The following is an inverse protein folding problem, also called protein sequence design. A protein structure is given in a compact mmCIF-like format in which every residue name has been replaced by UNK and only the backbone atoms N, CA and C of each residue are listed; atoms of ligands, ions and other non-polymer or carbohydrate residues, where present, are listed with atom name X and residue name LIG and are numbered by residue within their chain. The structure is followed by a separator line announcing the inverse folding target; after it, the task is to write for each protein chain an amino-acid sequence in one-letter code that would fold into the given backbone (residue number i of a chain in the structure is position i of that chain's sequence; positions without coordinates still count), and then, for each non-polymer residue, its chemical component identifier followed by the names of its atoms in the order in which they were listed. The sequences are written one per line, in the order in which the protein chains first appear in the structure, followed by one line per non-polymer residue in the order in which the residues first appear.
data_IF_008867543020
#
_entry.id   IF_008867543020
#
_cell.length_a   1.000
_cell.length_b   1.000
_cell.length_c   1.000
_cell.angle_alpha   90.00
_cell.angle_beta   90.00
_cell.angle_gamma   90.00
#
_symmetry.space_group_name_H-M   'P 1'
#
loop_
_entity.id
_entity.type
_entity.pdbx_description
1 polymer ?
#
# COMPACT_ATOMS: atom_id res chain seq x y z
N UNK A 1 -20.35 -22.23 4.21
CA UNK A 1 -19.35 -21.44 5.35
C UNK A 1 -20.22 -19.78 5.01
N UNK A 2 -20.83 -19.33 5.67
CA UNK A 2 -21.38 -17.86 5.55
C UNK A 2 -20.10 -16.75 5.61
N UNK A 3 -19.38 -16.50 5.09
CA UNK A 3 -18.48 -15.36 4.66
C UNK A 3 -19.16 -13.97 4.95
N UNK A 4 -18.52 -13.67 6.13
CA UNK A 4 -19.34 -12.34 6.82
C UNK A 4 -19.33 -11.23 5.84
N UNK A 5 -19.44 -10.09 5.41
CA UNK A 5 -19.40 -8.81 4.74
C UNK A 5 -17.75 -8.12 4.24
N UNK A 6 -17.01 -8.29 5.48
CA UNK A 6 -15.51 -8.19 5.63
C UNK A 6 -15.04 -9.14 4.91
N UNK A 7 -15.20 -10.33 4.96
CA UNK A 7 -14.23 -11.39 4.02
C UNK A 7 -14.73 -11.34 2.50
N UNK A 8 -16.00 -11.19 2.15
CA UNK A 8 -16.17 -11.29 0.68
C UNK A 8 -15.74 -9.69 0.19
N UNK A 9 -16.15 -8.84 0.87
CA UNK A 9 -15.25 -7.40 0.36
C UNK A 9 -13.39 -7.50 0.03
N UNK A 10 -13.03 -8.18 0.70
CA UNK A 10 -11.63 -8.38 0.91
C UNK A 10 -11.45 -9.82 -0.46
N UNK A 11 -11.92 -10.21 -0.48
CA UNK A 11 -12.05 -11.01 -1.57
C UNK A 11 -12.27 -10.65 -3.62
N UNK A 12 -13.30 -9.85 -3.02
CA UNK A 12 -13.76 -9.38 -4.36
C UNK A 12 -12.84 -7.99 -5.09
N UNK A 13 -12.21 -7.17 -3.61
CA UNK A 13 -11.16 -6.34 -4.05
C UNK A 13 -9.71 -7.41 -4.61
N UNK A 14 -9.70 -8.36 -4.05
CA UNK A 14 -8.48 -9.61 -4.74
C UNK A 14 -8.44 -9.73 -5.50
N UNK A 15 -10.15 -10.16 -6.20
CA UNK A 15 -10.33 -10.38 -7.67
C UNK A 15 -10.40 -9.21 -9.12
N UNK A 16 -9.93 -7.99 -8.10
CA UNK A 16 -10.04 -7.17 -9.37
C UNK A 16 -8.95 -7.01 -10.68
N UNK A 17 -9.09 -6.97 -11.63
CA UNK A 17 -8.23 -6.85 -12.79
C UNK A 17 -6.59 -6.36 -12.60
N UNK A 18 -6.83 -4.86 -11.63
CA UNK A 18 -5.88 -4.13 -11.49
C UNK A 18 -5.16 -4.34 -10.23
N UNK A 19 -5.51 -5.37 -9.61
CA UNK A 19 -4.98 -6.00 -8.48
C UNK A 19 -4.10 -7.04 -8.61
N UNK A 20 -4.75 -8.27 -9.73
CA UNK A 20 -4.23 -9.50 -10.08
C UNK A 20 -3.25 -9.47 -11.07
N UNK A 21 -3.50 -8.07 -11.82
CA UNK A 21 -2.01 -8.27 -12.66
C UNK A 21 -0.67 -7.97 -11.99
N UNK A 22 -0.87 -7.77 -10.76
CA UNK A 22 0.11 -7.64 -9.73
C UNK A 22 1.14 -9.07 -9.09
N UNK A 23 0.41 -10.13 -10.03
CA UNK A 23 0.51 -11.62 -9.66
C UNK A 23 1.16 -12.07 -8.28
N UNK A 24 0.39 -11.52 -7.60
CA UNK A 24 0.62 -11.94 -6.51
C UNK A 24 -0.06 -12.99 -5.63
N UNK A 25 0.82 -14.41 -5.42
CA UNK A 25 0.77 -15.31 -5.38
C UNK A 25 -0.95 -16.34 -4.43
N UNK A 26 -2.10 -16.33 -4.79
CA UNK A 26 -3.04 -16.44 -3.85
C UNK A 26 -2.80 -17.51 -2.79
N UNK A 27 -1.57 -18.49 -3.05
CA UNK A 27 -1.35 -19.71 -1.80
C UNK A 27 -1.50 -18.92 -0.56
N UNK A 28 -2.41 -19.75 0.03
CA UNK A 28 -2.61 -19.10 1.77
C UNK A 28 -3.23 -17.46 2.20
N UNK A 29 -4.07 -17.45 1.22
CA UNK A 29 -4.71 -16.27 0.82
C UNK A 29 -3.65 -14.60 1.06
N UNK A 30 -2.18 -15.42 0.69
CA UNK A 30 -1.51 -14.05 0.44
C UNK A 30 -2.03 -12.85 0.18
N UNK A 31 -2.87 -13.19 -1.12
CA UNK A 31 -3.33 -11.66 -1.89
C UNK A 31 -4.20 -11.54 -1.37
N UNK A 32 -5.14 -11.83 -0.29
CA UNK A 32 -5.85 -10.89 0.72
C UNK A 32 -5.42 -10.83 1.64
N UNK A 33 -4.34 -10.76 1.90
CA UNK A 33 -3.34 -10.19 3.09
C UNK A 33 -3.03 -8.77 2.66
N UNK A 34 -2.39 -8.39 1.45
CA UNK A 34 -2.18 -7.48 0.68
C UNK A 34 -3.52 -6.45 1.11
N UNK A 35 -4.62 -7.03 0.26
CA UNK A 35 -5.68 -6.08 -0.12
C UNK A 35 -6.00 -5.58 1.39
N UNK A 36 -6.21 -5.97 2.47
CA UNK A 36 -6.40 -6.66 4.01
C UNK A 36 -5.81 -5.11 4.28
N UNK A 37 -4.51 -5.27 4.15
CA UNK A 37 -3.73 -4.11 5.23
C UNK A 37 -3.81 -2.53 4.43
N UNK A 38 -4.02 -2.70 2.73
CA UNK A 38 -4.65 -1.50 2.40
C UNK A 38 -5.94 -1.24 2.81
N UNK A 39 -6.89 -1.94 2.90
CA UNK A 39 -7.72 -1.55 3.97
C UNK A 39 -7.81 -0.81 5.27
N UNK A 40 -7.01 -1.83 6.16
CA UNK A 40 -7.01 -1.25 7.81
C UNK A 40 -6.47 -0.03 7.60
N UNK A 41 -5.47 0.40 7.08
CA UNK A 41 -4.29 1.51 6.80
C UNK A 41 -5.68 2.57 6.07
N UNK A 42 -6.36 2.00 5.26
CA UNK A 42 -7.11 3.50 4.48
C UNK A 42 -7.99 3.84 5.44
N UNK A 43 -9.15 2.73 5.91
CA UNK A 43 -9.87 3.01 7.15
C UNK A 43 -9.43 4.00 8.20
N UNK A 44 -8.50 3.37 8.96
CA UNK A 44 -7.86 3.79 10.02
C UNK A 44 -6.49 4.64 9.60
N UNK A 45 -6.58 5.69 10.41
CA UNK A 45 -5.01 6.81 10.36
C UNK A 45 -4.37 6.01 10.50
N UNK A 46 -2.93 5.61 9.68
CA UNK A 46 -1.43 5.16 10.00
C UNK A 46 -1.10 5.91 11.73
N UNK A 47 -1.27 7.39 11.36
CA UNK A 47 -1.05 8.14 13.10
C UNK A 47 -1.75 7.50 14.11
N UNK A 48 -2.24 6.69 14.25
CA UNK A 48 -3.65 6.52 14.91
C UNK A 48 -3.05 4.80 15.37
N UNK A 49 -2.26 4.11 14.49
CA UNK A 49 -1.43 2.93 14.90
C UNK A 49 -0.89 2.56 16.09
N UNK A 50 -1.77 1.31 16.71
CA UNK A 50 -1.30 0.69 17.79
C UNK A 50 -1.17 -0.90 17.66
N UNK A 51 -0.30 -1.09 17.88
CA UNK A 51 0.34 -2.90 17.96
C UNK A 51 -0.48 -3.38 19.47
N UNK A 52 -0.63 -4.78 18.53
CA UNK A 52 -0.06 -5.78 17.33
C UNK A 52 -0.71 -5.07 16.20
N UNK A 53 -0.03 -5.55 15.25
CA UNK A 53 -0.58 -5.49 14.02
C UNK A 53 -1.92 -6.40 13.83
N UNK A 54 -1.88 -7.62 14.19
CA UNK A 54 -3.48 -8.59 13.88
C UNK A 54 -4.34 -7.87 14.75
N UNK A 55 -4.11 -7.47 15.45
CA UNK A 55 -5.29 -6.62 16.30
C UNK A 55 -6.13 -5.91 15.52
N UNK A 56 -5.20 -4.71 14.75
CA UNK A 56 -5.16 -3.80 14.21
C UNK A 56 -6.17 -4.03 12.58
N UNK A 57 -5.91 -5.23 12.40
CA UNK A 57 -6.03 -5.87 10.91
C UNK A 57 -7.80 -6.06 11.31
N UNK A 58 -7.85 -6.70 12.58
CA UNK A 58 -8.94 -7.45 13.16
C UNK A 58 -10.32 -6.29 13.61
N UNK A 59 -9.85 -5.23 14.24
CA UNK A 59 -10.50 -4.20 14.53
C UNK A 59 -11.12 -2.98 12.84
N UNK A 60 -9.94 -3.41 11.99
CA UNK A 60 -10.12 -2.74 10.51
C UNK A 60 -11.41 -3.49 10.05
N UNK A 61 -11.40 -4.86 10.49
CA UNK A 61 -12.19 -5.76 9.33
C UNK A 61 -14.02 -5.62 10.17
N UNK A 62 -13.68 -5.51 11.56
CA UNK A 62 -15.07 -4.83 12.11
C UNK A 62 -15.88 -3.92 11.98
N UNK A 63 -14.60 -2.64 12.11
CA UNK A 63 -15.14 -1.18 11.20
C UNK A 63 -15.53 -1.51 9.83
N UNK A 64 -15.24 -2.24 8.86
CA UNK A 64 -15.24 -2.52 7.40
C UNK A 64 -16.60 -3.14 7.26
N UNK A 65 -17.38 -4.05 8.51
CA UNK A 65 -18.49 -4.48 8.27
C UNK A 65 -19.39 -3.31 8.68
N UNK A 66 -19.34 -2.52 10.11
CA UNK A 66 -20.07 -1.08 9.92
C UNK A 66 -20.33 -0.52 8.78
N UNK A 67 -19.45 -0.32 7.69
CA UNK A 67 -19.42 0.60 6.83
C UNK A 67 -20.76 0.71 5.80
N UNK A 68 -21.45 1.40 5.40
CA UNK A 68 -22.62 1.31 4.08
C UNK A 68 -21.85 1.02 2.69
N UNK A 69 -22.88 0.64 2.03
CA UNK A 69 -22.21 -0.02 0.56
C UNK A 69 -21.34 1.69 -0.05
N UNK A 70 -22.31 2.25 0.00
CA UNK A 70 -21.40 3.59 -0.86
C UNK A 70 -20.21 3.82 -0.19
N UNK A 71 -20.00 3.76 1.13
CA UNK A 71 -18.56 4.03 1.99
C UNK A 71 -17.44 2.73 1.23
N UNK A 72 -18.03 1.35 1.62
CA UNK A 72 -17.14 0.25 0.66
C UNK A 72 -16.44 0.68 -0.96
N UNK A 73 -17.81 1.02 -1.39
CA UNK A 73 -17.63 1.46 -2.57
C UNK A 73 -16.65 2.85 -3.32
N UNK A 74 -16.46 3.41 -2.28
CA UNK A 74 -15.30 4.21 -2.40
C UNK A 74 -13.79 3.80 -1.95
N UNK A 75 -13.72 2.75 -0.47
CA UNK A 75 -12.27 2.27 -0.72
C UNK A 75 -12.05 1.49 -2.11
N UNK A 76 -12.68 0.97 -2.87
CA UNK A 76 -12.72 0.26 -3.70
C UNK A 76 -12.14 1.03 -4.95
N UNK A 77 -13.07 2.10 -4.89
CA UNK A 77 -12.52 3.40 -5.92
C UNK A 77 -10.99 3.69 -5.50
N UNK A 78 -11.08 3.89 -4.39
CA UNK A 78 -9.42 4.60 -3.86
C UNK A 78 -8.61 3.57 -3.95
N UNK A 79 -8.50 1.89 -3.81
CA UNK A 79 -7.74 1.35 -4.46
C UNK A 79 -7.48 0.66 -5.26
N UNK A 80 -8.78 0.84 -6.66
CA UNK A 80 -8.54 0.89 -8.01
C UNK A 80 -7.28 1.63 -8.63
N UNK A 81 -7.63 3.22 -8.24
CA UNK A 81 -6.81 4.35 -8.28
C UNK A 81 -5.53 4.19 -8.09
N UNK A 82 -4.74 4.14 -6.93
CA UNK A 82 -3.90 3.42 -6.74
C UNK A 82 -2.97 2.42 -7.24
N UNK A 83 -3.43 1.40 -7.29
CA UNK A 83 -3.14 0.39 -8.38
C UNK A 83 -3.18 0.92 -9.26
N UNK A 84 -3.45 1.28 -10.42
CA UNK A 84 -3.39 1.89 -11.61
C UNK A 84 -2.32 2.93 -11.45
N UNK A 85 -2.47 4.00 -10.44
CA UNK A 85 -1.01 4.98 -10.43
C UNK A 85 0.20 4.08 -10.38
N UNK A 86 0.34 3.31 -9.09
CA UNK A 86 1.47 2.27 -8.97
C UNK A 86 2.00 1.86 -9.90
N UNK A 87 0.83 0.93 -11.18
CA UNK A 87 1.58 0.58 -12.35
C UNK A 87 2.27 1.16 -13.49
N UNK A 88 1.36 2.55 -13.59
CA UNK A 88 1.65 3.71 -14.40
C UNK A 88 3.42 4.13 -14.07
N UNK A 89 3.79 4.42 -12.52
CA UNK A 89 5.24 5.05 -12.04
C UNK A 89 6.05 3.29 -12.38
N UNK A 90 5.48 2.57 -11.46
CA UNK A 90 6.97 1.67 -11.23
C UNK A 90 6.71 0.57 -11.93
N UNK A 91 5.40 0.26 -13.02
CA UNK A 91 5.03 -1.24 -13.36
C UNK A 91 5.53 -2.49 -12.92
N UNK A 92 6.20 -3.68 -13.23
CA UNK A 92 6.04 -4.49 -12.32
C UNK A 92 7.05 -4.69 -11.11
N UNK A 93 8.16 -3.53 -11.05
CA UNK A 93 8.85 -3.36 -9.84
C UNK A 93 8.25 -2.63 -8.92
N UNK A 94 6.27 -2.23 -8.51
CA UNK A 94 5.91 -2.04 -7.87
C UNK A 94 5.81 -2.76 -6.52
N UNK A 95 5.93 -1.90 -5.43
CA UNK A 95 5.83 -2.64 -4.10
C UNK A 95 6.71 -4.01 -4.07
N UNK A 96 7.90 -3.32 -4.70
CA UNK A 96 9.41 -4.50 -4.42
C UNK A 96 10.41 -3.10 -3.77
N UNK A 97 11.53 -4.20 -2.84
CA UNK A 97 12.64 -3.48 -2.55
C UNK A 97 13.43 -3.04 -3.90
N UNK A 98 14.19 -2.02 -4.13
CA UNK A 98 15.02 -1.61 -5.03
C UNK A 98 15.79 -0.76 -4.83
N UNK A 99 17.40 -1.15 -5.05
CA UNK A 99 18.42 -0.38 -4.86
C UNK A 99 18.99 0.00 -5.55
N UNK A 100 18.77 -0.55 -7.19
CA UNK A 100 19.00 0.19 -8.17
C UNK A 100 18.27 0.33 -9.28
N UNK A 101 18.80 0.33 -10.08
CA UNK A 101 17.37 0.34 -11.83
C UNK A 101 18.01 -1.08 -12.51
N UNK A 102 18.78 -2.11 -11.59
CA UNK A 102 19.27 -2.91 -12.96
C UNK A 102 18.96 -4.33 -11.66
N UNK A 103 18.28 -4.02 -10.63
CA UNK A 103 17.93 -5.22 -9.47
C UNK A 103 17.20 -6.17 -10.26
N UNK A 104 17.81 -7.48 -10.00
CA UNK A 104 16.47 -8.52 -9.94
C UNK A 104 15.43 -8.35 -9.08
N UNK A 105 14.60 -8.48 -9.41
CA UNK A 105 13.03 -8.66 -8.81
C UNK A 105 12.77 -9.10 -7.62
N UNK A 106 13.05 -8.41 -7.34
CA UNK A 106 12.34 -8.74 -5.39
C UNK A 106 11.14 -9.56 -5.16
N UNK A 107 10.81 -10.01 -4.24
CA UNK A 107 9.08 -10.25 -3.80
C UNK A 107 8.59 -9.10 -3.87
N UNK A 108 7.29 -9.10 -3.73
CA UNK A 108 6.51 -7.92 -3.27
C UNK A 108 6.60 -7.79 -1.94
N UNK A 109 6.38 -6.54 -1.08
CA UNK A 109 6.73 -6.32 0.43
C UNK A 109 5.60 -5.32 0.72
N UNK A 110 5.08 -6.55 1.57
CA UNK A 110 3.98 -5.89 2.21
C UNK A 110 3.68 -4.81 2.97
N UNK A 111 4.62 -3.96 3.38
CA UNK A 111 4.85 -3.12 3.99
C UNK A 111 5.16 -1.87 3.07
N UNK A 112 5.79 -2.04 1.92
CA UNK A 112 5.46 -1.00 0.59
C UNK A 112 4.28 -1.28 0.27
N UNK A 113 3.50 -2.21 0.42
CA UNK A 113 2.25 -2.12 -0.61
C UNK A 113 0.96 -0.94 0.18
N UNK A 114 1.33 -1.56 1.65
CA UNK A 114 0.10 -0.79 2.39
C UNK A 114 0.58 0.79 2.38
N UNK A 115 2.01 0.99 2.56
CA UNK A 115 2.45 2.20 2.04
C UNK A 115 2.56 3.21 0.81
N UNK A 116 2.52 2.23 -0.16
CA UNK A 116 2.05 3.23 -1.58
C UNK A 116 1.03 3.25 -1.84
N UNK A 117 0.15 1.98 -1.56
CA UNK A 117 -1.19 2.02 -1.89
C UNK A 117 -2.23 3.27 -1.33
N UNK A 118 -1.60 3.61 0.00
CA UNK A 118 -2.33 4.11 1.05
C UNK A 118 -2.48 5.37 0.69
N UNK A 119 -0.95 6.05 0.42
CA UNK A 119 -0.68 7.48 0.08
C UNK A 119 -0.88 7.45 -1.43
N UNK A 120 -0.59 6.55 -2.28
CA UNK A 120 -1.26 7.27 -3.73
C UNK A 120 -2.61 7.25 -3.84
N UNK A 121 -3.55 6.57 -3.19
CA UNK A 121 -5.01 6.89 -3.08
C UNK A 121 -5.49 7.94 -2.72
N UNK A 122 -4.59 9.25 -1.64
CA UNK A 122 -5.56 10.31 -1.50
C UNK A 122 -4.67 11.23 -2.74
N UNK A 123 -3.99 11.10 -3.59
CA UNK A 123 -3.91 11.88 -4.09
C UNK A 123 -5.30 12.90 -5.56
N UNK A 124 -5.16 14.35 -5.79
CA UNK A 124 -6.12 14.75 -6.54
C UNK A 124 -5.23 14.47 -7.87
N UNK A 125 -6.34 14.43 -9.06
CA UNK A 125 -5.85 14.49 -10.48
C UNK A 125 -4.97 14.70 -10.91
N UNK A 126 -4.48 16.38 -10.74
CA UNK A 126 -3.28 17.53 -10.89
C UNK A 126 -1.93 16.63 -10.19
N UNK A 127 -2.30 16.53 -8.92
CA UNK A 127 -1.07 15.57 -8.24
C UNK A 127 -0.80 14.60 -9.18
N UNK A 128 -1.33 13.67 -9.77
CA UNK A 128 -1.48 12.27 -10.09
C UNK A 128 -1.00 12.55 -11.46
N UNK A 129 -1.12 13.39 -12.30
CA UNK A 129 -0.38 14.29 -13.71
C UNK A 129 1.08 14.34 -13.13
N UNK A 130 1.38 15.15 -12.12
CA UNK A 130 2.62 15.80 -12.15
C UNK A 130 3.72 14.55 -11.22
N UNK A 131 2.96 13.68 -10.47
CA UNK A 131 3.86 12.55 -10.14
C UNK A 131 4.08 11.53 -11.42
N UNK A 132 2.86 11.58 -12.51
CA UNK A 132 3.43 10.59 -13.75
C UNK A 132 4.49 11.04 -14.45
N UNK A 133 4.65 12.20 -14.51
CA UNK A 133 4.88 13.21 -15.34
C UNK A 133 6.56 13.08 -14.70
N UNK A 134 6.95 12.98 -13.04
CA UNK A 134 7.93 13.06 -12.58
C UNK A 134 8.33 11.57 -12.11
N UNK A 135 7.78 10.59 -12.69
CA UNK A 135 8.01 9.06 -12.12
C UNK A 135 9.67 9.05 -12.02
N UNK A 136 10.19 9.06 -12.90
CA UNK A 136 11.63 8.86 -12.88
C UNK A 136 12.61 9.69 -11.70
N UNK A 137 12.23 11.00 -11.26
CA UNK A 137 12.26 11.74 -9.94
C UNK A 137 12.07 10.85 -9.14
N UNK A 138 10.61 10.10 -8.96
CA UNK A 138 10.25 9.43 -7.80
C UNK A 138 11.01 8.54 -7.31
N UNK A 139 11.06 7.22 -8.75
CA UNK A 139 12.03 6.12 -8.55
C UNK A 139 13.32 6.25 -8.42
N UNK A 140 14.00 7.56 -8.43
CA UNK A 140 15.30 7.48 -7.96
C UNK A 140 15.29 8.17 -6.30
N UNK A 141 14.43 8.84 -6.23
CA UNK A 141 14.12 9.17 -5.11
C UNK A 141 13.98 8.11 -4.02
N UNK A 142 12.97 7.03 -4.36
CA UNK A 142 12.60 5.66 -3.56
C UNK A 142 14.03 4.92 -3.52
N UNK A 143 14.76 4.91 -4.72
CA UNK A 143 16.10 3.59 -4.22
C UNK A 143 16.65 4.72 -3.49
N UNK A 144 17.09 5.74 -3.49
CA UNK A 144 17.96 6.91 -2.55
C UNK A 144 17.41 6.53 -1.46
N UNK A 145 16.22 6.45 -1.00
CA UNK A 145 15.63 6.21 0.29
C UNK A 145 15.94 4.81 1.10
N UNK A 146 15.89 3.96 0.59
CA UNK A 146 16.23 2.21 0.57
C UNK A 146 17.61 2.10 0.93
N UNK A 147 18.77 2.96 0.26
CA UNK A 147 19.98 3.19 0.21
C UNK A 147 20.99 4.18 1.56
N UNK A 148 20.01 4.92 1.60
CA UNK A 148 20.40 6.20 2.53
C UNK A 148 19.79 5.94 3.80
N UNK A 149 18.81 5.58 3.65
CA UNK A 149 17.45 5.71 5.56
C UNK A 149 17.56 4.22 5.97
N UNK A 150 18.13 4.33 6.55
CA UNK A 150 18.57 2.82 7.70
C UNK A 150 17.04 2.14 8.46
N UNK A 151 16.64 3.64 8.62
CA UNK A 151 15.49 3.20 9.45
C UNK A 151 14.40 2.72 9.10
N UNK A 152 14.06 3.98 7.61
CA UNK A 152 13.35 3.56 6.36
C UNK A 152 13.41 2.03 6.05
N UNK A 153 14.72 1.20 5.78
CA UNK A 153 14.94 0.43 4.87
C UNK A 153 14.23 -1.44 6.35
N UNK A 154 14.26 -0.95 7.67
CA UNK A 154 14.24 -1.66 8.53
C UNK A 154 12.63 -2.00 8.62
N UNK A 155 12.43 -0.26 8.74
CA UNK A 155 10.72 -0.11 8.69
C UNK A 155 9.83 -1.27 7.86
N UNK A 156 10.75 -1.56 6.63
CA UNK A 156 9.77 -2.44 5.51
C UNK A 156 10.45 -3.76 5.69
N UNK A 157 11.56 -4.14 6.33
CA UNK A 157 11.77 -5.40 6.09
C UNK A 157 11.96 -6.16 7.27
N UNK A 158 12.00 -5.71 8.45
CA UNK A 158 11.57 -6.45 10.34
C UNK A 158 10.44 -6.05 11.20
N UNK A 159 10.23 -6.77 11.57
CA UNK A 159 9.08 -5.97 12.46
C UNK A 159 7.93 -5.42 12.38
N UNK A 160 7.18 -5.19 11.04
CA UNK A 160 6.66 -4.54 10.54
C UNK A 160 5.17 -4.01 10.92
N UNK A 161 4.77 -4.56 12.22
CA UNK A 161 4.05 -4.29 13.07
C UNK A 161 4.36 -3.17 13.89
N UNK A 162 5.58 -3.36 14.66
CA UNK A 162 6.25 -1.98 15.62
C UNK A 162 5.30 -0.55 14.95
N UNK A 163 5.00 -0.09 16.42
CA UNK A 163 4.74 1.49 15.84
C UNK A 163 5.53 2.10 15.28
N UNK A 164 6.69 2.70 15.35
CA UNK A 164 7.82 3.65 15.23
C UNK A 164 8.22 3.21 13.76
N UNK A 165 7.93 1.95 13.45
CA UNK A 165 8.42 1.14 12.02
C UNK A 165 7.23 1.60 11.13
N UNK A 166 5.79 1.32 11.34
CA UNK A 166 4.85 2.22 10.55
C UNK A 166 4.72 3.55 10.72
N UNK A 167 4.82 3.92 11.36
CA UNK A 167 5.25 6.02 11.46
C UNK A 167 6.36 5.77 10.98
N UNK A 168 7.23 5.11 11.14
CA UNK A 168 8.33 5.86 10.09
C UNK A 168 8.37 5.24 8.12
N UNK A 169 7.71 4.64 7.86
CA UNK A 169 7.53 4.56 6.75
C UNK A 169 6.45 5.12 5.73
N UNK A 170 5.17 5.56 6.48
CA UNK A 170 4.12 6.37 6.43
C UNK A 170 4.96 8.01 6.57
N UNK A 171 5.95 8.13 6.87
CA UNK A 171 6.06 9.15 6.84
C UNK A 171 7.40 9.48 5.48
N UNK A 172 8.00 8.63 5.62
CA UNK A 172 8.92 8.54 4.80
C UNK A 172 8.79 8.45 3.29
N UNK A 173 7.84 7.81 2.97
CA UNK A 173 6.91 7.76 1.78
C UNK A 173 5.93 9.02 1.17
N UNK A 174 5.17 9.00 2.30
CA UNK A 174 4.56 10.70 2.60
C UNK A 174 5.63 11.75 1.84
N UNK A 175 6.89 12.31 2.85
CA UNK A 175 7.91 13.27 2.37
C UNK A 175 7.77 13.18 0.94
N UNK A 176 8.67 11.74 0.75
CA UNK A 176 9.25 11.61 -0.93
C UNK A 176 8.12 12.31 -1.96
N UNK A 177 6.77 11.31 -1.92
CA UNK A 177 5.84 11.65 -2.48
C UNK A 177 5.32 13.41 -3.22
N UNK A 178 5.68 13.54 -1.44
CA UNK A 178 5.62 15.84 -1.19
C UNK A 178 6.38 16.12 -2.18
N UNK A 179 7.83 15.73 -2.04
CA UNK A 179 9.23 16.41 -2.71
C UNK A 179 8.62 16.12 -3.80
N UNK A 180 8.66 15.28 -4.94
CA UNK A 180 7.99 15.24 -6.46
C UNK A 180 6.87 15.96 -6.64
N UNK A 181 5.91 16.31 -6.07
CA UNK A 181 5.04 17.39 -6.30
C UNK A 181 5.27 18.76 -6.13
N UNK A 182 6.47 18.82 -5.78
CA UNK A 182 6.87 20.22 -5.23
C UNK A 182 7.82 20.75 -7.11
#
# INVERSE_FOLDING_TARGET
INQGIPANFIKDLAELIEFTKYNINPKRMLDRDFVTRFVAFYIQNPEEYSPDLDNFLNESMSKLKELTKQEREQIRFSFKKALVIAWDIFGDDAFRKRYNTTDNRRPRNKALFEVWTVELSKLQDEEIKVLKARKDILIQGFITLLNSDQEFEKAITASTGDKKRVEKRFKAIKELVNKVLK
#
